data_IF_851616679503
#
_entry.id   IF_851616679503
#
_cell.length_a   1.000
_cell.length_b   1.000
_cell.length_c   1.000
_cell.angle_alpha   90.00
_cell.angle_beta   90.00
_cell.angle_gamma   90.00
#
_symmetry.space_group_name_H-M   'P 1'
#
loop_
_entity.id
_entity.type
_entity.pdbx_description
1 polymer ?
#
# COMPACT_ATOMS: atom_id res chain seq x y z
N UNK A 1 -2.61 6.32 21.15
CA UNK A 1 -1.34 5.62 21.75
C UNK A 1 -1.49 4.22 23.20
N UNK A 2 -2.70 4.99 24.14
CA UNK A 2 -3.29 4.11 25.22
C UNK A 2 -3.66 2.65 24.60
N UNK A 3 -4.45 2.70 23.64
CA UNK A 3 -5.35 1.65 23.02
C UNK A 3 -4.55 0.50 22.38
N UNK A 4 -3.60 1.09 21.77
CA UNK A 4 -2.43 0.08 20.30
C UNK A 4 -1.76 -0.53 21.84
N UNK A 5 -1.41 0.23 23.02
CA UNK A 5 -0.57 -0.44 23.75
C UNK A 5 -1.37 -1.81 24.68
N UNK A 6 -2.62 -0.99 24.98
CA UNK A 6 -3.73 -1.97 25.80
C UNK A 6 -4.08 -3.39 25.11
N UNK A 7 -4.30 -3.30 23.88
CA UNK A 7 -4.75 -4.49 23.21
C UNK A 7 -3.65 -5.40 23.46
N UNK A 8 -2.05 -5.03 22.86
CA UNK A 8 -0.98 -5.50 23.10
C UNK A 8 -0.78 -6.36 23.88
N UNK A 9 -0.98 -5.41 25.23
CA UNK A 9 -1.04 -6.73 26.69
C UNK A 9 -2.23 -7.65 26.80
N UNK A 10 -3.29 -7.53 25.76
CA UNK A 10 -4.57 -8.63 25.63
C UNK A 10 -4.45 -9.85 25.11
N UNK A 11 -4.01 -9.54 23.71
CA UNK A 11 -3.75 -10.89 23.20
C UNK A 11 -2.53 -10.16 22.10
N UNK A 12 -2.41 -11.31 21.13
CA UNK A 12 -0.69 -11.02 20.21
C UNK A 12 -1.81 -10.38 19.10
N UNK A 13 -1.18 -9.17 18.50
CA UNK A 13 -1.76 -8.32 17.25
C UNK A 13 -1.26 -9.13 15.80
N UNK A 14 -1.88 -9.40 14.64
CA UNK A 14 -1.58 -9.73 13.72
C UNK A 14 -1.42 -9.00 12.75
N UNK A 15 0.12 -8.69 12.16
CA UNK A 15 -0.09 -8.12 11.00
C UNK A 15 -0.37 -8.84 9.88
N UNK A 16 -0.20 -7.62 8.96
CA UNK A 16 -0.46 -8.19 7.11
C UNK A 16 0.65 -8.86 6.85
N UNK A 17 0.40 -9.40 5.28
CA UNK A 17 1.70 -10.10 4.50
C UNK A 17 1.89 -8.86 3.54
N UNK A 18 2.73 -9.62 2.60
CA UNK A 18 3.03 -8.91 1.56
C UNK A 18 2.44 -8.62 0.65
N UNK A 19 2.56 -6.73 0.41
CA UNK A 19 1.36 -6.36 -0.63
C UNK A 19 2.17 -6.87 -2.39
N UNK A 20 3.38 -6.78 -2.51
CA UNK A 20 3.89 -6.86 -3.63
C UNK A 20 3.87 -8.26 -4.37
N UNK A 21 3.27 -9.25 -3.61
CA UNK A 21 3.43 -10.84 -3.79
C UNK A 21 1.63 -11.21 -3.87
N UNK A 22 0.70 -9.90 -3.68
CA UNK A 22 -0.39 -9.93 -4.08
C UNK A 22 -0.92 -9.26 -5.20
N UNK A 23 0.12 -7.98 -5.30
CA UNK A 23 0.15 -7.15 -6.65
C UNK A 23 0.84 -7.99 -7.83
N UNK A 24 1.76 -8.70 -7.39
CA UNK A 24 2.38 -9.99 -8.59
C UNK A 24 0.89 -10.86 -9.07
N UNK A 25 0.29 -11.25 -8.13
CA UNK A 25 -1.04 -12.61 -8.36
C UNK A 25 -2.09 -11.74 -9.12
N UNK A 26 -1.71 -10.32 -9.33
CA UNK A 26 -3.25 -9.58 -10.45
C UNK A 26 -2.76 -9.41 -11.97
N UNK A 27 -1.25 -9.61 -12.39
CA UNK A 27 -1.13 -10.01 -13.71
C UNK A 27 -1.16 -8.36 -14.24
N UNK A 28 -0.67 -7.40 -13.40
CA UNK A 28 -0.94 -6.26 -13.91
C UNK A 28 0.01 -5.87 -14.90
N UNK A 29 -0.52 -5.02 -15.66
CA UNK A 29 0.03 -4.28 -16.84
C UNK A 29 1.16 -2.92 -16.99
N UNK A 30 1.70 -2.54 -17.29
CA UNK A 30 2.42 -1.39 -17.68
C UNK A 30 1.22 0.06 -17.62
N UNK A 31 0.01 -0.47 -18.59
CA UNK A 31 -0.59 0.82 -18.21
C UNK A 31 -1.35 0.65 -17.16
N UNK A 32 -1.80 -0.47 -15.90
CA UNK A 32 -2.30 -0.30 -14.59
C UNK A 32 -1.10 0.80 -13.60
N UNK A 33 -0.24 0.92 -14.40
CA UNK A 33 1.12 1.59 -12.89
C UNK A 33 0.95 2.93 -13.37
N UNK A 34 0.45 3.43 -14.76
CA UNK A 34 0.08 4.46 -15.41
C UNK A 34 0.98 4.54 -16.90
N UNK A 35 1.48 3.92 -16.89
CA UNK A 35 2.65 3.15 -17.97
C UNK A 35 3.23 2.80 -18.00
N UNK A 36 4.52 2.67 -19.32
CA UNK A 36 5.81 2.22 -19.56
C UNK A 36 6.77 2.46 -18.42
N UNK A 37 7.24 3.54 -18.46
CA UNK A 37 7.90 4.23 -17.30
C UNK A 37 7.41 4.22 -16.17
N UNK A 38 6.36 3.78 -15.58
CA UNK A 38 6.08 4.11 -14.32
C UNK A 38 5.88 2.20 -13.66
N UNK A 39 6.23 1.37 -14.52
CA UNK A 39 5.96 -0.20 -14.49
C UNK A 39 6.69 -0.89 -13.48
N UNK A 40 5.83 -1.55 -12.29
CA UNK A 40 7.22 -1.70 -11.24
C UNK A 40 6.91 -0.57 -9.68
N UNK A 41 6.62 1.25 -10.14
CA UNK A 41 6.01 1.62 -8.84
C UNK A 41 4.83 1.54 -8.69
N UNK A 42 4.95 0.73 -7.67
CA UNK A 42 3.82 -0.13 -6.85
C UNK A 42 2.87 0.72 -5.94
N UNK A 43 3.68 1.78 -5.63
CA UNK A 43 3.39 3.44 -4.76
C UNK A 43 2.24 4.01 -5.73
N UNK A 44 2.93 4.24 -6.84
CA UNK A 44 1.81 4.59 -8.01
C UNK A 44 0.47 4.30 -8.17
N UNK A 45 0.14 2.89 -7.60
CA UNK A 45 -1.09 2.15 -7.48
C UNK A 45 -2.01 2.87 -7.16
N UNK A 46 -1.73 3.69 -5.76
CA UNK A 46 -2.17 4.09 -4.84
C UNK A 46 -3.44 4.96 -5.79
N UNK A 47 -3.18 5.60 -6.88
CA UNK A 47 -3.58 6.46 -7.40
C UNK A 47 -4.61 6.18 -8.67
N UNK A 48 -3.63 5.06 -9.51
CA UNK A 48 -4.17 4.30 -10.73
C UNK A 48 -4.72 3.38 -10.07
N UNK A 49 -4.96 2.19 -9.78
CA UNK A 49 -5.29 1.34 -9.47
C UNK A 49 -5.76 1.16 -7.83
N UNK A 50 -6.19 2.62 -7.15
CA UNK A 50 -6.83 2.16 -5.91
C UNK A 50 -7.92 0.73 -5.06
N UNK A 51 -8.35 0.64 -6.51
CA UNK A 51 -9.92 -0.80 -6.48
C UNK A 51 -8.69 -1.93 -6.09
N UNK A 52 -7.30 -2.27 -6.48
CA UNK A 52 -6.64 -3.12 -6.23
C UNK A 52 -5.66 -3.24 -5.33
N UNK A 53 -5.66 -1.75 -4.25
CA UNK A 53 -4.88 -1.80 -3.19
C UNK A 53 -6.06 -2.15 -1.90
N UNK A 54 -7.25 -1.13 -2.05
CA UNK A 54 -7.79 -1.75 -1.39
C UNK A 54 -8.58 -2.97 -1.20
N UNK A 55 -8.87 -3.84 -2.10
CA UNK A 55 -9.00 -5.06 -2.15
C UNK A 55 -8.10 -5.89 -1.35
N UNK A 56 -6.88 -5.65 -1.34
CA UNK A 56 -5.86 -6.66 -1.18
C UNK A 56 -5.60 -6.15 0.65
N UNK A 57 -5.87 -4.73 0.79
CA UNK A 57 -6.12 -4.39 2.34
C UNK A 57 -7.07 -5.23 3.36
N UNK A 58 -8.31 -5.04 2.47
CA UNK A 58 -9.73 -5.56 2.78
C UNK A 58 -9.50 -7.35 2.84
N UNK A 59 -8.49 -7.86 1.89
CA UNK A 59 -8.46 -9.52 2.22
C UNK A 59 -7.42 -9.98 2.89
N UNK A 60 -6.85 -8.97 3.63
CA UNK A 60 -5.67 -9.20 4.80
C UNK A 60 -6.40 -8.96 5.78
N UNK A 61 -7.72 -8.42 6.26
CA UNK A 61 -8.47 -8.25 7.37
C UNK A 61 -9.61 -8.98 7.14
N UNK A 62 -9.88 -9.49 6.27
CA UNK A 62 -10.55 -10.74 6.20
C UNK A 62 -10.11 -11.92 6.56
N UNK A 63 -8.53 -12.11 6.63
CA UNK A 63 -7.91 -13.20 6.91
C UNK A 63 -7.47 -13.18 8.09
N UNK A 64 -8.15 -12.10 8.56
CA UNK A 64 -7.46 -12.07 10.50
C UNK A 64 -6.67 -10.94 10.47
N UNK A 65 -5.31 -10.12 10.01
CA UNK A 65 -5.06 -8.92 10.45
C UNK A 65 -5.80 -8.45 10.92
N UNK A 66 -5.01 -7.44 12.58
CA UNK A 66 -5.24 -6.52 13.35
C UNK A 66 -4.86 -5.17 12.66
N UNK A 67 -3.31 -5.60 11.87
CA UNK A 67 -2.44 -4.31 11.73
C UNK A 67 -2.45 -4.65 9.69
N UNK A 68 -2.82 -3.39 9.38
CA UNK A 68 -2.32 -3.32 7.45
C UNK A 68 -0.44 -1.87 7.74
N UNK A 69 -0.15 -2.52 6.96
CA UNK A 69 0.60 -1.63 6.53
C UNK A 69 0.05 -0.77 5.30
N UNK A 70 0.57 0.81 5.28
CA UNK A 70 0.13 1.52 3.63
C UNK A 70 0.61 0.98 2.89
N UNK A 71 0.38 0.71 1.40
CA UNK A 71 1.39 1.03 0.02
C UNK A 71 1.99 1.79 0.20
N UNK A 72 2.94 2.31 0.41
CA UNK A 72 4.01 3.44 1.04
C UNK A 72 5.31 3.23 1.11
N UNK A 73 6.13 2.13 0.63
CA UNK A 73 7.44 1.33 1.33
C UNK A 73 8.34 2.03 0.20
N UNK A 74 7.99 2.63 -0.93
CA UNK A 74 9.39 3.44 -1.79
C UNK A 74 8.40 4.64 -1.69
N UNK A 75 8.09 5.21 -1.19
CA UNK A 75 7.21 6.54 -1.30
C UNK A 75 7.85 7.65 -0.57
N UNK A 76 9.02 7.62 -1.10
CA UNK A 76 9.53 8.73 -0.68
C UNK A 76 10.72 9.25 -1.72
N UNK A 77 11.06 10.93 -2.07
CA UNK A 77 10.95 11.34 -2.89
C UNK A 77 12.13 11.42 -3.37
N UNK A 78 13.31 10.31 -2.96
CA UNK A 78 14.37 10.06 -4.33
C UNK A 78 14.10 8.75 -4.69
N UNK A 79 13.09 8.09 -4.47
CA UNK A 79 12.54 6.59 -5.02
C UNK A 79 12.05 6.75 -5.89
N UNK A 80 11.07 7.86 -5.62
CA UNK A 80 10.01 8.09 -6.70
C UNK A 80 10.63 9.27 -7.86
N UNK A 81 11.61 9.32 -7.79
CA UNK A 81 12.73 9.86 -8.64
C UNK A 81 13.13 9.29 -9.53
N UNK A 82 13.38 8.59 -9.59
CA UNK A 82 13.51 7.45 -10.74
C UNK A 82 12.25 6.86 -11.70
N UNK A 83 11.15 7.43 -11.17
CA UNK A 83 10.01 7.35 -12.10
C UNK A 83 9.45 8.70 -12.05
N UNK A 84 9.91 9.79 -12.38
CA UNK A 84 9.67 11.31 -12.40
C UNK A 84 8.76 11.46 -11.33
N UNK A 85 8.29 10.73 -10.53
CA UNK A 85 7.46 11.00 -9.39
C UNK A 85 7.62 11.74 -7.85
N UNK A 86 8.70 12.28 -7.83
CA UNK A 86 9.47 12.96 -6.74
C UNK A 86 8.54 14.25 -6.10
N UNK A 87 7.69 14.96 -7.06
CA UNK A 87 6.71 15.77 -6.32
C UNK A 87 5.47 15.44 -6.08
N UNK A 88 5.05 14.17 -6.34
CA UNK A 88 3.89 13.38 -6.07
C UNK A 88 4.16 12.54 -4.38
N UNK A 89 5.27 12.50 -3.85
CA UNK A 89 5.75 11.72 -2.87
C UNK A 89 4.49 11.94 -1.55
N UNK A 90 4.15 13.41 -1.17
CA UNK A 90 3.04 13.59 -0.35
C UNK A 90 1.75 13.35 -0.66
N UNK A 91 1.39 13.05 -2.07
CA UNK A 91 -0.40 12.82 -2.49
C UNK A 91 0.41 11.33 -2.26
N UNK A 92 0.93 10.51 -2.56
CA UNK A 92 0.73 9.02 -2.72
C UNK A 92 0.73 8.76 -1.43
N UNK A 93 2.02 9.28 -0.34
CA UNK A 93 1.63 9.10 1.15
C UNK A 93 0.28 9.07 1.56
N UNK A 94 -0.86 10.00 1.36
CA UNK A 94 -1.84 10.22 1.52
C UNK A 94 -2.56 9.50 1.47
N UNK A 95 -2.61 9.05 -0.09
CA UNK A 95 -3.50 8.42 -0.89
C UNK A 95 -3.34 6.60 -0.19
N UNK A 96 -2.21 6.29 0.16
CA UNK A 96 -1.88 5.44 0.50
C UNK A 96 -2.37 5.08 2.37
N UNK A 97 -1.75 5.99 3.01
CA UNK A 97 -2.90 5.97 4.54
C UNK A 97 -4.37 5.59 4.22
N UNK A 98 -4.88 6.45 3.33
CA UNK A 98 -6.52 6.58 3.31
C UNK A 98 -6.69 4.96 2.53
N UNK A 99 -6.67 4.69 1.36
CA UNK A 99 -6.78 3.22 1.39
C UNK A 99 -6.39 2.06 2.13
N UNK A 100 -5.72 2.23 3.14
CA UNK A 100 -5.14 1.21 4.19
C UNK A 100 -6.53 1.25 5.27
N UNK A 101 -6.93 2.89 5.18
CA UNK A 101 -7.78 3.06 6.35
C UNK A 101 -9.81 2.91 6.63
N UNK A 102 -9.81 2.01 5.07
CA UNK A 102 -10.85 1.86 4.69
C UNK A 102 -11.76 0.64 4.49
#
# INVERSE_FOLDING_TARGET
MSELISLLNKRILIMDGAMGTQLQALDLKAADFGGASLEGCNENLVLTRPDAISAIHAAYFEAGADIVETNSFGAVRHVLAEYGLEDKTLEICRASAKLAAA
#
